data_IF_400898579647
#
_entry.id   IF_400898579647
#
_cell.length_a   1.000
_cell.length_b   1.000
_cell.length_c   1.000
_cell.angle_alpha   90.00
_cell.angle_beta   90.00
_cell.angle_gamma   90.00
#
_symmetry.space_group_name_H-M   'P 1'
#
loop_
_entity.id
_entity.type
_entity.pdbx_description
1 polymer ?
#
# COMPACT_ATOMS: atom_id res chain seq x y z
N UNK A 1 -16.92 37.39 -2.09
CA UNK A 1 -17.33 37.09 -0.52
C UNK A 1 -16.77 37.19 0.61
N UNK A 2 -16.99 38.11 1.84
CA UNK A 2 -16.17 37.79 3.15
C UNK A 2 -17.01 36.18 3.68
N UNK A 3 -16.10 35.49 3.75
CA UNK A 3 -16.65 34.60 4.60
C UNK A 3 -15.97 34.09 5.66
N UNK A 4 -15.87 32.74 6.65
CA UNK A 4 -15.27 32.31 7.45
C UNK A 4 -15.61 31.15 7.72
N UNK A 5 -14.70 30.49 8.26
CA UNK A 5 -14.66 28.86 9.25
C UNK A 5 -15.01 29.57 10.77
N UNK A 6 -16.32 28.60 11.08
CA UNK A 6 -17.22 28.83 12.56
C UNK A 6 -17.08 27.27 12.52
N UNK A 7 -16.19 27.12 13.87
CA UNK A 7 -16.37 25.74 14.58
C UNK A 7 -17.12 25.34 15.42
N UNK A 8 -18.42 24.25 15.36
CA UNK A 8 -19.43 24.57 16.55
C UNK A 8 -19.00 22.77 17.12
N UNK A 9 -18.96 23.20 18.58
CA UNK A 9 -18.95 22.55 19.54
C UNK A 9 -20.13 22.10 20.80
N UNK A 10 -20.42 21.75 21.76
CA UNK A 10 -21.54 21.14 22.30
C UNK A 10 -21.34 21.96 23.26
N UNK A 11 -22.88 22.89 23.63
CA UNK A 11 -22.71 23.96 24.56
C UNK A 11 -22.33 23.70 26.14
N UNK A 12 -22.40 22.24 26.60
CA UNK A 12 -21.73 22.21 27.68
C UNK A 12 -20.29 22.25 28.07
N UNK A 13 -19.32 22.19 27.10
CA UNK A 13 -18.24 22.46 27.20
C UNK A 13 -17.37 23.48 26.72
N UNK A 14 -16.31 24.02 27.52
CA UNK A 14 -15.84 25.58 27.24
C UNK A 14 -14.75 25.50 26.07
N UNK A 15 -14.82 26.36 25.27
CA UNK A 15 -14.07 25.84 23.72
C UNK A 15 -12.62 25.84 24.16
N UNK A 16 -12.00 25.75 24.75
CA UNK A 16 -10.69 25.20 24.76
C UNK A 16 -10.48 23.79 24.38
N UNK A 17 -11.49 23.00 25.48
CA UNK A 17 -11.93 21.48 25.25
C UNK A 17 -12.34 21.20 23.49
N UNK A 18 -12.94 21.78 22.83
CA UNK A 18 -13.09 21.63 21.59
C UNK A 18 -12.43 20.98 20.35
N UNK A 19 -11.60 21.20 20.95
CA UNK A 19 -10.23 20.48 19.99
C UNK A 19 -10.24 18.95 20.35
N UNK A 20 -10.27 18.60 21.22
CA UNK A 20 -10.33 17.12 22.13
C UNK A 20 -11.37 16.05 21.81
N UNK A 21 -12.97 17.07 21.50
CA UNK A 21 -13.78 16.60 21.38
C UNK A 21 -14.95 16.78 20.17
N UNK A 22 -15.79 16.16 19.98
CA UNK A 22 -16.10 15.71 18.55
C UNK A 22 -16.89 16.90 18.18
N UNK A 23 -16.41 18.08 17.85
CA UNK A 23 -16.99 19.76 17.03
C UNK A 23 -16.57 19.26 15.67
N UNK A 24 -17.59 19.74 15.13
CA UNK A 24 -17.72 19.97 13.49
C UNK A 24 -17.65 21.42 13.09
N UNK A 25 -16.71 21.94 11.73
CA UNK A 25 -16.55 23.22 11.51
C UNK A 25 -17.47 23.28 9.73
N UNK A 26 -18.35 24.29 10.30
CA UNK A 26 -19.13 24.55 9.06
C UNK A 26 -18.48 26.24 8.45
N UNK A 27 -18.87 26.04 7.39
CA UNK A 27 -18.55 27.32 6.63
C UNK A 27 -20.03 28.52 6.85
N UNK A 28 -19.43 29.86 6.80
CA UNK A 28 -20.31 30.83 7.30
C UNK A 28 -20.12 31.55 6.30
N UNK A 29 -20.95 31.95 5.54
CA UNK A 29 -21.41 32.81 4.04
C UNK A 29 -22.34 34.02 4.58
N UNK A 30 -21.33 35.18 5.05
CA UNK A 30 -22.16 36.57 5.29
C UNK A 30 -22.57 37.19 3.79
N UNK A 31 -24.30 36.64 4.03
CA UNK A 31 -24.96 37.74 2.73
C UNK A 31 -25.59 38.78 3.59
N UNK A 32 -24.42 40.12 3.60
CA UNK A 32 -24.85 41.01 3.42
C UNK A 32 -25.42 41.77 2.21
N UNK A 33 -26.48 42.31 2.29
CA UNK A 33 -26.64 43.72 1.05
C UNK A 33 -25.71 44.77 1.28
N UNK A 34 -24.91 44.39 0.55
CA UNK A 34 -23.78 45.50 0.30
C UNK A 34 -24.26 45.92 -0.68
N UNK A 35 -23.88 47.19 -1.21
CA UNK A 35 -24.56 48.03 -2.23
C UNK A 35 -23.42 48.46 -2.74
N UNK A 36 -23.12 47.51 -3.80
CA UNK A 36 -22.24 47.65 -4.60
C UNK A 36 -21.80 48.81 -5.81
N UNK A 37 -21.85 49.66 -5.21
CA UNK A 37 -21.45 50.96 -5.71
C UNK A 37 -19.88 50.28 -6.74
N UNK A 38 -20.00 49.48 -7.71
CA UNK A 38 -18.48 49.45 -8.43
C UNK A 38 -19.47 49.10 -10.11
N UNK A 39 -19.01 50.42 -11.06
CA UNK A 39 -19.76 50.31 -12.35
C UNK A 39 -18.99 49.26 -13.13
N UNK A 40 -18.67 47.95 -13.13
CA UNK A 40 -17.90 46.80 -13.60
C UNK A 40 -18.27 47.30 -15.18
N UNK A 41 -17.77 47.84 -16.08
CA UNK A 41 -17.45 48.35 -17.17
C UNK A 41 -17.61 47.00 -17.71
N UNK A 42 -18.40 46.42 -18.84
CA UNK A 42 -18.56 45.71 -19.78
C UNK A 42 -17.71 45.85 -20.65
N UNK A 43 -16.45 45.11 -19.99
CA UNK A 43 -15.12 44.63 -20.95
C UNK A 43 -15.22 43.43 -21.84
N UNK A 44 -15.35 43.49 -22.98
CA UNK A 44 -15.44 42.28 -23.85
C UNK A 44 -15.40 40.70 -23.06
N UNK A 45 -16.13 40.33 -23.33
CA UNK A 45 -15.73 38.89 -23.39
C UNK A 45 -14.74 38.37 -24.26
N UNK A 46 -13.66 38.57 -23.84
CA UNK A 46 -12.31 38.01 -24.47
C UNK A 46 -12.35 36.64 -24.87
N UNK A 47 -12.88 35.57 -25.62
CA UNK A 47 -13.04 34.47 -25.97
C UNK A 47 -11.27 33.81 -25.50
N UNK A 48 -11.78 33.87 -24.25
CA UNK A 48 -10.21 33.03 -23.47
C UNK A 48 -10.32 31.84 -23.82
N UNK A 49 -9.62 31.90 -24.91
CA UNK A 49 -9.10 30.18 -25.03
C UNK A 49 -8.88 29.73 -24.33
N UNK A 50 -9.68 28.06 -23.86
CA UNK A 50 -9.71 27.52 -22.79
C UNK A 50 -8.07 27.26 -22.33
N UNK A 51 -7.37 28.14 -21.27
CA UNK A 51 -6.31 28.42 -21.15
C UNK A 51 -5.68 27.19 -20.17
N UNK A 52 -4.62 26.64 -21.10
CA UNK A 52 -4.30 25.35 -20.01
C UNK A 52 -4.18 25.97 -18.83
N UNK A 53 -4.63 25.54 -17.75
CA UNK A 53 -4.22 25.77 -16.70
C UNK A 53 -2.84 25.30 -16.08
N UNK A 54 -2.04 26.02 -15.46
CA UNK A 54 -0.83 25.74 -15.14
C UNK A 54 -0.77 24.30 -14.83
N UNK A 55 -0.07 23.41 -14.87
CA UNK A 55 -0.60 22.06 -14.50
C UNK A 55 0.54 21.91 -13.08
N UNK A 56 0.19 22.58 -12.26
CA UNK A 56 0.19 22.93 -10.57
C UNK A 56 -0.53 22.64 -10.09
N UNK A 57 -1.68 21.90 -10.05
CA UNK A 57 -2.21 21.37 -8.59
C UNK A 57 -1.43 21.04 -8.11
N UNK A 58 -1.03 22.11 -6.98
CA UNK A 58 0.05 21.53 -6.19
C UNK A 58 -0.95 20.84 -4.72
N UNK A 59 -0.71 19.81 -4.69
CA UNK A 59 -1.08 18.58 -3.85
C UNK A 59 -0.59 19.51 -2.35
N UNK A 60 -1.84 19.67 -1.25
CA UNK A 60 -1.26 20.20 0.01
C UNK A 60 -0.09 18.48 0.60
N UNK A 61 0.89 19.41 0.98
CA UNK A 61 1.98 18.06 1.94
C UNK A 61 1.28 16.97 2.39
N UNK A 62 -0.31 17.54 3.44
CA UNK A 62 -0.97 16.51 4.30
C UNK A 62 -1.63 15.61 3.36
N UNK A 63 -1.80 16.43 2.11
CA UNK A 63 -2.71 15.38 1.71
C UNK A 63 -1.70 14.56 0.12
N UNK A 64 -0.54 14.62 0.34
CA UNK A 64 0.29 14.26 -0.71
C UNK A 64 1.21 12.80 0.39
N UNK A 65 0.74 12.84 1.74
CA UNK A 65 1.25 12.22 3.01
C UNK A 65 0.26 11.18 2.74
N UNK A 66 -1.10 11.57 2.89
CA UNK A 66 -2.34 10.95 3.16
C UNK A 66 -2.43 10.03 1.82
N UNK A 67 -2.55 9.92 0.65
CA UNK A 67 -2.15 9.58 -0.58
C UNK A 67 -1.12 8.38 -0.59
N UNK A 68 0.06 8.77 -0.35
CA UNK A 68 0.99 7.90 -0.37
C UNK A 68 1.15 6.93 0.68
N UNK A 69 0.35 6.95 2.17
CA UNK A 69 0.04 6.09 3.18
C UNK A 69 -0.94 5.18 2.58
N UNK A 70 -2.31 5.44 2.04
CA UNK A 70 -3.34 5.03 1.26
C UNK A 70 -2.68 3.56 0.35
N UNK A 71 -1.47 3.80 -0.78
CA UNK A 71 -0.55 3.53 -1.55
C UNK A 71 -0.05 2.15 -0.56
N UNK A 72 0.89 2.33 0.63
CA UNK A 72 0.83 1.77 1.32
C UNK A 72 0.53 0.22 2.26
N UNK A 73 -0.76 1.06 2.44
CA UNK A 73 -1.26 0.40 3.72
C UNK A 73 -2.66 -0.74 2.45
N UNK A 74 -2.33 -0.22 1.30
CA UNK A 74 -3.28 -0.89 0.38
C UNK A 74 -2.64 -2.18 0.01
N UNK A 75 -1.37 -2.20 -0.48
CA UNK A 75 -0.43 -3.31 -0.68
C UNK A 75 0.00 -4.04 0.91
N UNK A 76 0.06 -3.22 2.34
CA UNK A 76 0.30 -4.58 3.22
C UNK A 76 -0.87 -5.13 3.02
N UNK A 77 -2.32 -4.87 3.18
CA UNK A 77 -3.42 -5.26 3.31
C UNK A 77 -3.46 -6.65 2.31
N UNK A 78 -3.51 -6.54 1.07
CA UNK A 78 -3.02 -7.08 -0.32
C UNK A 78 -2.29 -7.96 0.24
N UNK A 79 -0.92 -8.10 0.74
CA UNK A 79 0.37 -9.03 0.93
C UNK A 79 -0.27 -10.03 1.88
N UNK A 80 -0.53 -9.13 3.03
CA UNK A 80 -1.00 -10.07 4.23
C UNK A 80 -2.14 -10.68 3.72
N UNK A 81 -3.31 -10.27 3.46
CA UNK A 81 -4.37 -11.55 2.48
C UNK A 81 -4.24 -12.34 1.86
N UNK A 82 -2.99 -12.26 0.94
CA UNK A 82 -2.79 -13.51 -0.15
C UNK A 82 -1.92 -14.33 0.58
N UNK A 83 -1.01 -14.00 1.63
CA UNK A 83 -0.28 -15.03 2.80
C UNK A 83 -0.94 -15.94 3.67
N UNK A 84 -1.86 -14.85 4.47
CA UNK A 84 -2.85 -16.12 5.02
C UNK A 84 -4.02 -16.66 4.22
N UNK A 85 -4.23 -15.97 3.15
CA UNK A 85 -5.08 -17.20 2.09
C UNK A 85 -4.50 -18.30 1.69
N UNK A 86 -3.21 -18.38 1.14
CA UNK A 86 -2.31 -19.10 0.54
C UNK A 86 -2.01 -20.59 1.70
N UNK A 87 -1.67 -19.76 3.29
CA UNK A 87 -1.52 -20.78 4.47
C UNK A 87 -2.61 -21.53 4.97
N UNK A 88 -3.73 -20.42 5.00
CA UNK A 88 -4.89 -20.92 5.18
C UNK A 88 -5.62 -22.59 4.57
N UNK A 89 -5.25 -21.99 3.12
CA UNK A 89 -5.22 -23.31 1.70
C UNK A 89 -4.92 -24.64 2.23
N UNK A 90 -3.62 -24.58 2.84
CA UNK A 90 -2.47 -26.05 3.40
C UNK A 90 -3.02 -26.20 4.94
N UNK A 91 -3.45 -25.50 5.62
CA UNK A 91 -4.32 -25.62 7.11
C UNK A 91 -5.38 -26.81 6.92
N UNK A 92 -6.28 -27.17 6.13
CA UNK A 92 -7.78 -27.65 6.01
C UNK A 92 -7.03 -28.59 4.77
N UNK A 93 -6.06 -29.02 4.25
CA UNK A 93 -6.21 -29.81 2.78
C UNK A 93 -6.07 -31.47 2.92
N UNK A 94 -6.53 -32.39 2.29
CA UNK A 94 -5.86 -33.61 2.61
C UNK A 94 -4.81 -33.44 2.17
N UNK A 95 -3.84 -34.36 3.19
CA UNK A 95 -2.88 -34.65 3.16
C UNK A 95 -1.99 -34.97 1.65
N UNK A 96 -2.43 -34.45 0.71
CA UNK A 96 -1.44 -34.63 -0.40
C UNK A 96 0.27 -34.84 0.07
N UNK A 97 0.65 -35.87 -0.22
CA UNK A 97 2.58 -36.08 0.22
C UNK A 97 3.09 -35.09 -0.52
N UNK A 98 3.26 -34.64 -1.85
CA UNK A 98 3.80 -33.70 -2.29
C UNK A 98 3.66 -31.94 -2.11
N UNK A 99 2.43 -32.21 -1.06
CA UNK A 99 2.18 -30.23 -0.56
C UNK A 99 2.68 -30.80 1.01
N UNK A 100 3.26 -31.97 1.49
CA UNK A 100 3.75 -32.10 3.23
C UNK A 100 5.02 -31.16 3.18
N UNK A 101 5.15 -30.77 4.01
CA UNK A 101 5.61 -29.44 4.55
C UNK A 101 5.72 -28.29 3.55
N UNK A 102 4.57 -28.25 2.96
CA UNK A 102 4.30 -26.70 2.28
C UNK A 102 3.62 -25.45 3.74
N UNK A 103 3.02 -26.18 4.48
CA UNK A 103 2.33 -25.76 5.19
C UNK A 103 3.66 -24.65 6.48
N UNK A 104 4.88 -25.29 6.48
CA UNK A 104 5.80 -25.30 7.12
C UNK A 104 6.36 -23.62 6.49
N UNK A 105 6.63 -24.17 5.46
CA UNK A 105 6.94 -22.92 4.30
C UNK A 105 6.25 -21.74 4.35
N UNK A 106 4.84 -21.98 4.51
CA UNK A 106 3.98 -20.73 4.57
C UNK A 106 4.61 -19.89 6.01
N UNK A 107 4.55 -20.94 7.39
CA UNK A 107 4.94 -20.37 8.60
C UNK A 107 6.33 -19.55 8.95
N UNK A 108 7.16 -20.03 7.68
CA UNK A 108 8.61 -19.18 7.93
C UNK A 108 8.44 -17.91 6.88
N UNK A 109 6.98 -18.05 5.88
CA UNK A 109 6.75 -16.67 4.86
C UNK A 109 6.17 -15.80 5.82
N UNK A 110 4.99 -16.36 6.85
CA UNK A 110 4.68 -15.16 7.75
C UNK A 110 4.99 -14.69 8.72
N UNK A 111 6.45 -15.17 9.10
CA UNK A 111 7.27 -14.64 9.91
C UNK A 111 7.46 -13.31 9.63
N UNK A 112 7.70 -12.84 8.04
CA UNK A 112 7.75 -11.80 7.79
C UNK A 112 6.73 -10.66 8.25
N UNK A 113 5.76 -10.61 8.36
CA UNK A 113 4.31 -10.19 9.06
C UNK A 113 4.48 -9.27 9.86
N UNK A 114 4.88 -10.24 11.26
CA UNK A 114 5.14 -9.88 12.31
C UNK A 114 3.90 -9.59 13.01
N UNK A 115 2.80 -11.03 12.73
CA UNK A 115 1.95 -10.83 13.37
C UNK A 115 2.03 -11.43 14.94
N UNK A 116 0.94 -10.69 15.49
CA UNK A 116 0.73 -10.89 17.06
C UNK A 116 0.85 -12.49 17.23
N UNK A 117 1.04 -13.56 17.72
CA UNK A 117 0.82 -14.70 18.56
C UNK A 117 1.80 -15.73 18.21
N UNK A 118 1.76 -17.08 18.11
CA UNK A 118 2.57 -18.23 18.10
C UNK A 118 1.94 -18.47 16.86
N UNK A 119 2.84 -19.13 15.73
CA UNK A 119 2.68 -19.25 14.58
C UNK A 119 3.11 -21.01 14.63
N UNK A 120 2.06 -21.97 15.11
CA UNK A 120 2.41 -23.45 15.11
C UNK A 120 1.56 -24.46 13.86
N UNK A 121 2.48 -25.50 13.85
CA UNK A 121 1.66 -26.08 12.71
C UNK A 121 1.17 -27.03 13.23
N UNK A 122 1.42 -27.84 14.29
CA UNK A 122 0.78 -28.70 15.19
C UNK A 122 -0.41 -28.96 15.79
N UNK A 123 -1.13 -27.72 15.34
CA UNK A 123 -2.55 -27.28 16.02
C UNK A 123 -3.32 -26.63 15.02
N UNK A 124 -3.89 -26.89 13.66
CA UNK A 124 -4.66 -26.59 12.66
C UNK A 124 -5.90 -26.01 13.18
N UNK A 125 -6.61 -25.87 14.02
CA UNK A 125 -8.02 -25.24 14.99
C UNK A 125 -7.42 -24.19 15.70
N UNK A 126 -5.93 -24.08 16.20
CA UNK A 126 -5.15 -22.84 16.70
C UNK A 126 -4.91 -21.61 15.87
N UNK A 127 -4.47 -22.58 14.85
CA UNK A 127 -3.61 -21.46 13.41
C UNK A 127 -5.03 -21.01 12.84
N UNK A 128 -6.31 -21.59 12.33
CA UNK A 128 -7.67 -21.16 11.79
C UNK A 128 -8.09 -20.15 13.10
N UNK A 129 -8.18 -20.24 14.01
CA UNK A 129 -8.46 -19.28 15.43
C UNK A 129 -7.39 -17.85 15.10
N UNK A 130 -6.17 -18.31 15.09
CA UNK A 130 -5.57 -16.73 14.81
C UNK A 130 -5.43 -16.29 13.47
N UNK A 131 -5.43 -16.95 12.65
CA UNK A 131 -5.82 -16.38 11.32
C UNK A 131 -7.51 -15.63 11.01
N UNK A 132 -8.32 -15.96 11.80
CA UNK A 132 -9.91 -15.44 12.11
C UNK A 132 -9.43 -14.08 13.06
N UNK A 133 -8.39 -13.71 14.12
CA UNK A 133 -8.03 -13.19 14.47
C UNK A 133 -7.30 -11.93 13.71
N UNK A 134 -6.58 -12.02 13.01
CA UNK A 134 -5.73 -11.26 12.20
C UNK A 134 -6.47 -10.79 11.30
N UNK A 135 -7.82 -11.45 10.76
CA UNK A 135 -8.54 -10.77 9.55
C UNK A 135 -9.44 -9.95 10.55
N UNK A 136 -10.20 -10.44 11.50
CA UNK A 136 -11.41 -9.44 12.27
C UNK A 136 -10.85 -8.53 13.24
N UNK A 137 -10.18 -8.86 13.68
CA UNK A 137 -9.85 -8.06 15.04
C UNK A 137 -9.29 -7.04 14.94
N UNK A 138 -9.61 -5.83 15.17
CA UNK A 138 -8.94 -4.20 14.80
C UNK A 138 -7.73 -4.31 16.09
N UNK A 139 -7.70 -4.73 16.64
CA UNK A 139 -6.75 -4.80 18.12
C UNK A 139 -5.68 -5.59 17.69
N UNK A 140 -5.90 -6.59 16.75
CA UNK A 140 -3.95 -7.24 16.16
C UNK A 140 -3.79 -6.65 15.21
N UNK A 141 -2.64 -6.33 16.07
CA UNK A 141 -1.18 -5.50 15.59
C UNK A 141 -1.13 -6.30 14.28
N UNK A 142 -1.04 -5.06 13.06
CA UNK A 142 -0.48 -5.51 11.67
C UNK A 142 -1.25 -6.47 11.05
N UNK A 143 -2.56 -7.11 12.16
CA UNK A 143 -3.96 -8.03 11.10
C UNK A 143 -4.27 -6.65 9.75
N UNK A 144 -5.63 -7.79 8.71
CA UNK A 144 -5.68 -7.19 8.43
C UNK A 144 -7.25 -6.03 8.60
N UNK A 145 -7.61 -6.17 9.39
CA UNK A 145 -8.87 -5.03 9.99
C UNK A 145 -8.29 -4.40 10.50
N UNK A 146 -6.92 -3.78 11.16
CA UNK A 146 -6.46 -2.82 11.38
C UNK A 146 -5.92 -2.07 10.49
N UNK A 147 -5.05 -3.11 9.51
CA UNK A 147 -4.27 -2.18 8.78
C UNK A 147 -5.41 -1.41 7.71
N UNK A 148 -6.58 -2.08 7.37
CA UNK A 148 -7.62 -1.97 6.59
C UNK A 148 -8.60 -0.25 7.40
N UNK A 149 -7.86 0.07 8.78
CA UNK A 149 -8.56 0.93 9.69
C UNK A 149 -7.40 1.91 9.17
N UNK A 150 -6.29 1.92 9.35
CA UNK A 150 -5.46 2.60 8.88
C UNK A 150 -5.67 3.41 6.88
N UNK A 151 -5.51 2.60 6.56
CA UNK A 151 -6.03 2.25 4.98
C UNK A 151 -7.21 3.40 5.03
N UNK A 152 -8.83 3.55 6.04
CA UNK A 152 -9.27 3.79 5.50
C UNK A 152 -9.45 5.06 5.96
N UNK A 153 -8.85 5.37 6.88
CA UNK A 153 -8.35 6.61 7.42
C UNK A 153 -7.86 7.68 7.00
N UNK A 154 -6.52 7.05 6.21
CA UNK A 154 -6.06 7.93 5.18
C UNK A 154 -6.35 8.59 4.08
N UNK A 155 -7.55 7.52 3.35
CA UNK A 155 -8.30 7.41 2.84
C UNK A 155 -9.32 8.54 2.42
N UNK A 156 -10.39 8.62 3.94
CA UNK A 156 -10.91 9.65 4.35
C UNK A 156 -10.03 11.05 4.59
N UNK A 157 -9.01 11.13 4.91
CA UNK A 157 -8.36 12.33 4.96
C UNK A 157 -7.96 13.00 3.22
N UNK A 158 -8.15 12.25 2.56
CA UNK A 158 -7.58 12.60 0.87
C UNK A 158 -9.39 12.32 0.19
N UNK A 159 -10.37 12.44 0.91
CA UNK A 159 -11.81 12.16 0.18
C UNK A 159 -11.63 12.51 -1.03
N UNK A 160 -11.51 14.39 -1.20
CA UNK A 160 -11.80 14.95 -2.22
C UNK A 160 -11.21 14.94 -3.60
N UNK A 161 -10.11 13.76 -3.67
CA UNK A 161 -9.27 13.34 -4.39
C UNK A 161 -10.00 12.15 -4.74
N UNK A 162 -10.37 11.22 -4.40
CA UNK A 162 -11.04 10.26 -4.55
C UNK A 162 -12.29 10.32 -5.27
N UNK A 163 -12.55 9.29 -6.14
CA UNK A 163 -13.69 9.06 -7.30
C UNK A 163 -14.98 8.66 -5.98
N UNK A 164 -16.48 8.85 -6.16
CA UNK A 164 -17.15 8.00 -5.82
C UNK A 164 -16.78 6.78 -5.66
N UNK A 165 -16.40 6.14 -6.72
CA UNK A 165 -16.48 4.65 -6.71
C UNK A 165 -15.61 3.90 -6.05
N UNK A 166 -14.27 4.93 -5.81
CA UNK A 166 -13.43 4.54 -4.91
C UNK A 166 -13.84 4.68 -3.65
N UNK A 167 -14.40 5.34 -2.83
CA UNK A 167 -15.10 6.00 -1.81
C UNK A 167 -16.29 4.38 -1.68
N UNK A 168 -16.73 3.88 -2.33
CA UNK A 168 -17.73 3.13 -2.19
C UNK A 168 -17.02 1.53 -2.05
N UNK A 169 -15.91 1.25 -2.41
CA UNK A 169 -14.79 0.32 -2.57
C UNK A 169 -14.42 0.07 -1.04
N UNK A 170 -14.07 1.56 -0.44
CA UNK A 170 -13.37 1.82 1.47
C UNK A 170 -14.50 1.24 1.84
N UNK A 171 -16.26 1.41 1.81
CA UNK A 171 -16.95 1.39 2.55
C UNK A 171 -17.55 -0.50 2.12
N UNK A 172 -17.03 -0.83 1.43
CA UNK A 172 -17.18 -2.44 0.84
C UNK A 172 -16.14 -3.53 1.70
N UNK A 173 -15.01 -2.67 1.59
CA UNK A 173 -13.55 -3.75 2.23
C UNK A 173 -14.48 -3.90 4.00
N UNK A 174 -14.57 -2.65 4.11
CA UNK A 174 -14.98 -2.58 5.56
C UNK A 174 -16.34 -3.25 6.02
N UNK A 175 -16.71 -3.54 5.46
CA UNK A 175 -18.47 -4.28 5.41
C UNK A 175 -18.20 -5.52 5.46
N UNK A 176 -16.83 -6.19 4.84
CA UNK A 176 -16.72 -7.57 4.01
C UNK A 176 -15.32 -7.85 5.30
N UNK A 177 -15.26 -6.74 6.40
CA UNK A 177 -14.53 -7.34 7.33
C UNK A 177 -14.92 -6.83 9.18
N UNK A 178 -16.32 -6.58 9.01
CA UNK A 178 -16.98 -6.24 10.35
C UNK A 178 -18.15 -7.23 10.02
N UNK A 179 -17.84 -8.72 10.00
CA UNK A 179 -19.23 -9.05 9.94
C UNK A 179 -20.05 -9.43 10.92
N UNK A 180 -21.51 -9.75 10.80
CA UNK A 180 -21.83 -9.91 12.14
C UNK A 180 -21.74 -10.69 13.07
N UNK A 181 -21.03 -12.21 12.50
CA UNK A 181 -20.57 -13.30 13.15
C UNK A 181 -19.79 -12.79 12.51
N UNK A 182 -18.29 -13.78 13.30
CA UNK A 182 -16.75 -13.91 12.94
C UNK A 182 -16.78 -15.45 12.81
N UNK A 183 -16.88 -15.93 11.52
CA UNK A 183 -16.59 -17.96 11.58
C UNK A 183 -15.30 -17.51 11.87
N UNK A 184 -14.60 -18.74 12.67
CA UNK A 184 -14.07 -19.35 12.49
C UNK A 184 -13.53 -21.00 11.35
N UNK A 185 -14.59 -21.37 10.94
CA UNK A 185 -14.23 -22.74 9.63
C UNK A 185 -13.67 -22.03 8.58
N UNK A 186 -12.44 -22.99 8.54
CA UNK A 186 -11.76 -22.59 7.37
C UNK A 186 -12.38 -22.07 5.85
N UNK A 187 -13.10 -22.73 5.61
CA UNK A 187 -14.06 -22.40 4.36
C UNK A 187 -14.18 -20.91 4.04
N UNK A 188 -15.11 -20.48 5.17
CA UNK A 188 -15.52 -19.32 5.42
C UNK A 188 -14.43 -18.19 5.47
N UNK A 189 -13.49 -18.58 6.31
CA UNK A 189 -12.20 -17.60 6.35
C UNK A 189 -11.81 -17.43 4.84
N UNK A 190 -11.63 -18.23 3.68
CA UNK A 190 -11.46 -18.68 2.68
C UNK A 190 -11.46 -17.90 1.63
N UNK A 191 -13.40 -17.81 1.78
CA UNK A 191 -14.13 -16.62 1.25
C UNK A 191 -13.67 -15.11 0.93
N UNK A 192 -13.83 -15.13 2.46
CA UNK A 192 -13.38 -13.93 2.66
C UNK A 192 -12.14 -13.41 2.55
N UNK A 193 -11.02 -13.82 2.60
CA UNK A 193 -9.54 -13.64 2.12
C UNK A 193 -9.63 -13.69 0.06
N UNK A 194 -10.74 -14.78 -0.03
CA UNK A 194 -10.74 -14.12 -2.14
C UNK A 194 -11.32 -13.30 -2.16
N UNK A 195 -12.55 -13.00 -1.13
CA UNK A 195 -13.29 -11.56 -1.59
C UNK A 195 -12.27 -10.14 -1.50
N UNK A 196 -11.72 -10.18 -0.60
CA UNK A 196 -10.26 -8.94 -0.17
C UNK A 196 -9.48 -9.15 -1.19
N UNK A 197 -9.11 -9.95 -1.89
CA UNK A 197 -7.83 -10.08 -3.14
C UNK A 197 -8.35 -9.35 -3.92
N UNK A 198 -9.95 -9.79 -4.21
CA UNK A 198 -10.62 -8.92 -5.45
C UNK A 198 -10.74 -7.92 -5.37
N UNK A 199 -11.70 -7.42 -4.40
CA UNK A 199 -11.50 -5.77 -3.71
C UNK A 199 -10.26 -5.18 -4.02
N UNK A 200 -9.01 -5.83 -3.87
CA UNK A 200 -8.07 -4.80 -3.70
C UNK A 200 -7.41 -4.71 -5.05
N UNK A 201 -7.55 -5.90 -6.09
CA UNK A 201 -7.34 -5.78 -7.42
C UNK A 201 -8.03 -4.80 -7.89
N UNK A 202 -9.47 -4.61 -7.29
CA UNK A 202 -10.34 -3.54 -8.27
C UNK A 202 -9.92 -2.58 -7.72
N UNK A 203 -9.54 -2.26 -6.59
CA UNK A 203 -8.64 -0.67 -5.93
C UNK A 203 -7.36 -0.61 -6.95
N UNK A 204 -6.95 -1.44 -7.58
CA UNK A 204 -5.74 -1.18 -8.24
C UNK A 204 -6.12 -1.01 -9.76
N UNK A 205 -7.37 -1.38 -10.08
CA UNK A 205 -7.88 -1.00 -11.69
C UNK A 205 -8.95 0.00 -11.23
N UNK A 206 -9.09 0.67 -10.48
CA UNK A 206 -9.57 2.08 -10.38
C UNK A 206 -8.41 3.13 -10.06
N UNK A 207 -7.30 3.14 -9.44
CA UNK A 207 -6.68 3.95 -9.20
C UNK A 207 -5.62 3.97 -10.67
N UNK A 208 -5.49 2.74 -11.50
CA UNK A 208 -5.15 2.82 -12.83
C UNK A 208 -5.73 3.45 -13.77
N UNK A 209 -7.63 3.61 -13.69
CA UNK A 209 -8.06 4.07 -14.54
C UNK A 209 -9.56 5.52 -14.83
N UNK A 210 -9.46 5.37 -12.91
CA UNK A 210 -10.33 6.96 -12.53
C UNK A 210 -9.45 7.76 -11.84
N UNK A 211 -8.35 7.57 -11.84
CA UNK A 211 -7.30 9.16 -11.34
C UNK A 211 -6.33 9.55 -12.16
N UNK A 212 -6.75 10.99 -12.29
CA UNK A 212 -5.72 11.62 -13.18
C UNK A 212 -4.82 11.52 -12.88
N UNK A 213 -3.26 11.30 -13.64
CA UNK A 213 -2.07 11.22 -13.44
C UNK A 213 -1.56 12.80 -12.86
N UNK A 214 -2.01 13.35 -11.72
CA UNK A 214 -1.42 14.29 -11.35
C UNK A 214 -0.59 13.62 -9.74
N UNK A 215 -0.23 15.04 -9.08
CA UNK A 215 0.67 14.87 -7.80
C UNK A 215 -0.10 14.10 -7.47
N UNK A 216 -1.21 14.00 -6.84
CA UNK A 216 -1.93 13.08 -5.61
C UNK A 216 -1.44 11.43 -6.34
N UNK A 217 -2.18 11.03 -7.58
CA UNK A 217 -1.81 10.13 -7.43
C UNK A 217 0.01 9.71 -7.95
N UNK A 218 0.90 10.27 -8.10
CA UNK A 218 2.01 9.73 -7.87
C UNK A 218 2.71 9.52 -6.38
N UNK A 219 1.94 10.24 -6.29
CA UNK A 219 2.14 9.44 -4.12
C UNK A 219 1.29 8.40 -3.85
N UNK A 220 0.22 8.33 -3.87
CA UNK A 220 -0.08 7.02 -4.34
C UNK A 220 0.29 5.94 -4.90
N UNK A 221 1.04 6.12 -6.11
CA UNK A 221 1.69 5.10 -7.04
C UNK A 221 2.60 4.97 -6.07
N UNK A 222 3.69 5.92 -5.79
CA UNK A 222 4.99 5.62 -5.17
C UNK A 222 4.86 5.09 -3.72
N UNK A 223 3.99 5.16 -3.09
CA UNK A 223 3.48 4.34 -1.70
C UNK A 223 3.05 3.10 -2.53
N UNK A 224 2.54 2.48 -3.03
CA UNK A 224 1.86 1.31 -3.89
C UNK A 224 3.83 0.70 -4.29
N UNK A 225 4.22 1.03 -5.10
CA UNK A 225 5.52 0.97 -5.29
C UNK A 225 6.36 0.35 -4.65
N UNK A 226 6.94 1.40 -3.62
CA UNK A 226 7.67 1.02 -2.38
C UNK A 226 7.03 0.17 -1.43
N UNK A 227 5.80 -0.13 -1.23
CA UNK A 227 5.71 -1.02 -0.45
C UNK A 227 5.50 -2.46 -1.23
N UNK A 228 5.53 -2.55 -2.25
CA UNK A 228 5.15 -3.84 -2.96
C UNK A 228 6.40 -4.61 -2.89
N UNK A 229 7.50 -3.37 -3.46
CA UNK A 229 9.02 -4.23 -3.40
C UNK A 229 9.11 -4.17 -1.76
N UNK A 230 9.08 -3.72 -0.84
CA UNK A 230 9.62 -4.09 0.77
C UNK A 230 9.13 -5.09 0.87
N UNK A 231 7.76 -5.48 0.49
CA UNK A 231 7.16 -6.82 0.91
C UNK A 231 8.16 -7.70 0.14
N UNK A 232 7.98 -7.98 -1.04
CA UNK A 232 8.96 -8.52 -2.27
C UNK A 232 10.48 -8.66 -1.31
N UNK A 233 11.03 -7.77 -1.00
CA UNK A 233 12.29 -8.41 0.08
C UNK A 233 11.76 -8.78 1.08
N UNK A 234 10.82 -8.85 1.97
CA UNK A 234 10.44 -9.76 3.27
C UNK A 234 10.47 -11.05 2.82
N UNK A 235 9.45 -11.21 2.03
CA UNK A 235 9.14 -12.23 1.18
C UNK A 235 10.38 -13.15 0.77
N UNK A 236 11.91 -12.51 0.15
CA UNK A 236 12.83 -13.12 -0.21
C UNK A 236 13.54 -13.25 1.03
N UNK A 237 13.53 -12.46 1.82
CA UNK A 237 14.73 -12.97 3.06
C UNK A 237 14.02 -14.21 4.29
N UNK A 238 12.83 -14.19 3.90
CA UNK A 238 12.27 -15.45 4.84
C UNK A 238 12.28 -16.37 4.05
N UNK A 239 11.96 -16.81 2.53
CA UNK A 239 12.46 -17.58 1.74
C UNK A 239 14.14 -18.16 1.81
N UNK A 240 14.86 -17.00 1.95
CA UNK A 240 16.20 -17.30 2.28
C UNK A 240 16.61 -18.31 3.20
N UNK A 241 16.27 -17.72 4.36
CA UNK A 241 16.06 -18.23 5.99
C UNK A 241 15.91 -19.22 5.78
N UNK A 242 14.58 -19.78 5.38
CA UNK A 242 13.79 -21.14 5.32
C UNK A 242 14.73 -22.06 4.47
N UNK A 243 15.28 -21.34 3.24
CA UNK A 243 16.41 -22.50 2.50
C UNK A 243 17.24 -22.85 3.22
N UNK A 244 18.16 -21.88 3.89
CA UNK A 244 19.59 -22.35 4.77
C UNK A 244 19.15 -23.30 6.31
N UNK A 245 17.86 -23.27 6.38
CA UNK A 245 17.22 -23.95 8.08
C UNK A 245 16.94 -25.35 7.66
N UNK A 246 16.42 -25.27 6.08
CA UNK A 246 15.97 -26.74 5.40
C UNK A 246 17.00 -27.58 4.53
N UNK A 247 18.11 -27.16 4.40
CA UNK A 247 19.11 -28.53 3.54
C UNK A 247 18.54 -28.45 2.50
N UNK A 248 18.82 -27.84 0.84
CA UNK A 248 18.56 -27.73 -0.47
C UNK A 248 17.58 -28.58 -1.12
N UNK A 249 16.90 -29.49 -0.25
CA UNK A 249 16.30 -30.69 -1.20
C UNK A 249 14.93 -30.09 -0.65
N UNK A 250 14.38 -29.27 0.50
CA UNK A 250 13.10 -28.72 0.22
C UNK A 250 12.71 -27.56 0.20
N UNK A 251 13.62 -27.16 -0.87
CA UNK A 251 13.10 -25.72 -1.84
C UNK A 251 11.99 -25.34 -2.04
N UNK A 252 10.88 -27.04 -2.86
CA UNK A 252 9.98 -26.31 -3.19
C UNK A 252 8.76 -26.43 -1.56
N UNK A 253 9.24 -26.67 -0.67
CA UNK A 253 8.42 -26.14 0.83
C UNK A 253 7.88 -24.46 1.03
N UNK A 254 8.76 -23.93 0.72
CA UNK A 254 8.69 -22.23 0.62
C UNK A 254 8.72 -22.10 -0.86
N UNK A 255 9.31 -22.25 -1.92
CA UNK A 255 9.01 -21.24 -3.21
C UNK A 255 7.58 -21.44 -3.82
N UNK A 256 7.55 -23.16 -3.74
CA UNK A 256 5.60 -22.70 -3.88
C UNK A 256 4.86 -22.03 -3.45
N UNK A 257 4.71 -22.27 -2.52
CA UNK A 257 3.98 -21.37 -1.31
C UNK A 257 4.38 -19.59 -1.86
N UNK A 258 5.62 -19.05 -1.85
CA UNK A 258 6.11 -17.89 -2.17
C UNK A 258 5.30 -17.44 -3.93
N UNK A 259 6.01 -18.19 -4.59
CA UNK A 259 5.05 -17.99 -5.94
C UNK A 259 3.47 -18.06 -6.20
N UNK A 260 2.79 -18.69 -4.84
CA UNK A 260 1.33 -18.60 -5.18
C UNK A 260 1.19 -17.00 -4.55
N UNK A 261 1.52 -16.57 -3.37
CA UNK A 261 1.58 -15.14 -2.83
C UNK A 261 1.84 -14.28 -3.82
N UNK A 262 2.70 -14.14 -4.58
CA UNK A 262 3.09 -13.64 -5.20
C UNK A 262 2.20 -13.51 -6.87
N UNK A 263 1.31 -14.25 -6.77
CA UNK A 263 0.88 -14.24 -8.67
C UNK A 263 1.47 -14.99 -9.26
N UNK A 264 2.52 -15.46 -9.22
CA UNK A 264 3.64 -15.97 -10.25
C UNK A 264 3.81 -17.29 -10.45
N UNK A 265 2.67 -18.05 -9.98
CA UNK A 265 2.94 -19.59 -10.11
C UNK A 265 2.97 -20.07 -11.60
N UNK A 266 1.82 -19.31 -12.58
CA UNK A 266 1.10 -19.67 -13.63
C UNK A 266 3.20 -19.49 -14.53
N UNK A 267 3.32 -18.21 -14.28
CA UNK A 267 4.36 -17.49 -15.03
C UNK A 267 5.32 -18.52 -14.92
N UNK A 268 6.05 -18.60 -13.49
CA UNK A 268 6.72 -19.55 -13.35
C UNK A 268 7.23 -20.94 -14.23
N UNK A 269 5.84 -21.63 -14.38
CA UNK A 269 6.30 -22.98 -14.63
C UNK A 269 5.99 -22.76 -16.40
N UNK A 270 5.16 -21.78 -16.74
CA UNK A 270 5.45 -21.27 -18.45
C UNK A 270 7.13 -21.51 -18.77
N UNK A 271 7.75 -20.13 -18.10
CA UNK A 271 9.19 -19.99 -18.44
C UNK A 271 10.14 -21.05 -17.97
N UNK A 272 10.36 -21.48 -17.00
CA UNK A 272 11.22 -22.62 -16.16
C UNK A 272 10.58 -23.48 -16.32
N UNK A 273 9.74 -24.74 -16.31
CA UNK A 273 9.71 -26.06 -17.17
C UNK A 273 9.91 -27.22 -15.99
N UNK A 274 10.23 -26.71 -14.44
CA UNK A 274 10.98 -26.94 -13.45
C UNK A 274 10.37 -27.26 -12.64
N UNK A 275 10.72 -27.65 -11.24
CA UNK A 275 10.62 -27.39 -9.94
C UNK A 275 11.11 -26.45 -9.35
N UNK A 276 10.36 -25.55 -8.70
CA UNK A 276 10.96 -24.10 -7.79
C UNK A 276 12.08 -23.82 -7.24
N UNK A 277 13.35 -23.36 -7.80
CA UNK A 277 14.61 -23.04 -7.38
C UNK A 277 15.02 -21.78 -7.63
N UNK A 278 15.40 -21.73 -6.64
CA UNK A 278 15.69 -20.07 -5.75
C UNK A 278 16.40 -18.87 -7.26
N UNK A 279 17.77 -19.63 -7.89
CA UNK A 279 17.84 -19.02 -8.84
C UNK A 279 16.83 -18.43 -9.79
N UNK A 280 15.40 -18.98 -10.36
CA UNK A 280 14.53 -19.14 -11.33
C UNK A 280 13.92 -17.67 -10.54
N UNK A 281 13.48 -18.30 -9.44
CA UNK A 281 12.28 -17.61 -8.17
C UNK A 281 12.86 -15.97 -8.27
N UNK A 282 13.57 -15.69 -7.86
CA UNK A 282 14.82 -14.82 -7.48
C UNK A 282 14.79 -14.09 -8.98
N UNK A 283 14.95 -14.38 -10.02
CA UNK A 283 15.34 -14.14 -11.60
C UNK A 283 13.94 -13.12 -11.84
N UNK A 284 12.30 -14.23 -11.44
CA UNK A 284 11.17 -14.42 -11.72
C UNK A 284 11.15 -12.66 -10.58
N UNK A 285 10.82 -13.15 -9.54
CA UNK A 285 10.38 -11.64 -8.69
C UNK A 285 11.26 -10.87 -8.27
N UNK A 286 12.50 -10.61 -7.78
CA UNK A 286 13.52 -9.66 -8.01
C UNK A 286 14.10 -8.91 -9.55
N UNK A 287 14.18 -9.55 -10.67
CA UNK A 287 14.35 -8.65 -11.49
C UNK A 287 13.74 -8.65 -12.73
N UNK A 288 13.06 -9.85 -13.15
CA UNK A 288 12.10 -9.57 -14.23
C UNK A 288 11.49 -7.78 -14.13
N UNK A 289 11.82 -7.19 -15.10
CA UNK A 289 10.93 -6.18 -15.50
C UNK A 289 9.13 -6.05 -15.86
N UNK A 290 9.89 -7.23 -16.31
CA UNK A 290 7.93 -7.49 -17.17
C UNK A 290 6.93 -7.75 -16.12
N UNK A 291 7.12 -8.49 -15.29
CA UNK A 291 6.38 -9.22 -14.12
C UNK A 291 6.23 -8.03 -13.22
N UNK A 292 4.50 -7.56 -13.11
CA UNK A 292 4.00 -6.60 -12.28
C UNK A 292 4.44 -7.00 -10.63
N UNK A 293 4.65 -8.16 -10.38
CA UNK A 293 5.00 -8.62 -9.14
C UNK A 293 6.39 -8.54 -8.27
N UNK A 294 7.81 -8.34 -9.28
CA UNK A 294 8.57 -7.84 -9.18
C UNK A 294 9.50 -7.01 -9.03
N UNK A 295 10.34 -6.81 -7.73
CA UNK A 295 11.10 -6.22 -7.29
C UNK A 295 11.67 -4.92 -8.37
N UNK A 296 12.54 -5.18 -9.60
CA UNK A 296 12.44 -4.54 -10.83
C UNK A 296 11.59 -3.98 -11.40
N UNK A 297 10.15 -4.15 -11.54
CA UNK A 297 8.86 -3.77 -12.34
C UNK A 297 8.61 -2.75 -11.14
N UNK A 298 8.92 -2.50 -10.06
CA UNK A 298 8.54 -1.60 -9.12
C UNK A 298 9.35 -0.52 -9.10
N UNK A 299 10.70 -0.96 -9.63
CA UNK A 299 12.30 0.36 -9.65
C UNK A 299 12.07 0.99 -10.87
N UNK A 300 11.22 0.46 -12.34
CA UNK A 300 10.93 0.74 -13.54
C UNK A 300 10.27 1.85 -13.31
N UNK A 301 8.96 1.39 -12.66
CA UNK A 301 7.77 2.37 -12.55
C UNK A 301 8.18 3.29 -11.88
N UNK A 302 9.26 3.30 -10.67
CA UNK A 302 9.16 4.27 -10.05
C UNK A 302 10.14 5.89 -10.64
N UNK A 303 11.20 4.95 -11.78
CA UNK A 303 12.09 5.15 -12.14
C UNK A 303 10.83 6.52 -13.11
N UNK A 304 10.34 5.95 -13.84
CA UNK A 304 9.78 6.20 -15.47
C UNK A 304 8.81 7.69 -14.93
N UNK A 305 7.87 7.59 -13.68
CA UNK A 305 7.28 8.37 -12.82
C UNK A 305 8.32 10.08 -12.05
N UNK A 306 9.71 9.38 -12.04
CA UNK A 306 10.48 10.50 -11.20
C UNK A 306 10.75 11.86 -11.36
N UNK A 307 10.77 11.49 -12.88
CA UNK A 307 10.61 12.93 -13.31
C UNK A 307 9.71 13.84 -13.15
N UNK A 308 8.55 13.59 -12.63
CA UNK A 308 7.50 14.13 -12.52
C UNK A 308 7.16 14.57 -11.31
N UNK A 309 7.49 14.39 -10.40
CA UNK A 309 7.31 15.04 -8.92
C UNK A 309 7.66 16.32 -8.48
N UNK A 310 6.56 17.02 -7.78
CA UNK A 310 6.57 18.42 -7.39
C UNK A 310 8.19 18.71 -6.98
N UNK A 311 8.47 20.09 -7.81
CA UNK A 311 10.38 20.22 -8.08
C UNK A 311 10.03 21.30 -7.31
N UNK A 312 10.89 21.48 -6.02
CA UNK A 312 11.35 23.06 -5.42
C UNK A 312 12.43 22.82 -6.13
N UNK A 313 13.13 23.87 -7.04
CA UNK A 313 14.41 23.98 -7.49
C UNK A 313 15.47 24.64 -6.52
N UNK A 314 15.10 25.00 -5.21
CA UNK A 314 16.08 25.44 -3.88
C UNK A 314 15.91 23.99 -3.20
N UNK A 315 15.16 23.08 -3.51
CA UNK A 315 15.63 21.53 -2.47
C UNK A 315 16.51 21.09 -2.88
N UNK A 316 17.37 21.03 -1.99
CA UNK A 316 18.63 19.57 -1.87
C UNK A 316 17.87 18.23 -2.30
N UNK A 317 17.14 17.56 -1.23
CA UNK A 317 16.67 16.36 -1.40
C UNK A 317 16.12 15.89 -2.34
N UNK A 318 15.35 16.94 -3.76
CA UNK A 318 14.62 16.33 -4.64
C UNK A 318 15.61 15.36 -5.64
N UNK A 319 17.48 16.04 -5.70
CA UNK A 319 18.30 15.53 -6.57
C UNK A 319 18.73 14.09 -5.95
N UNK A 320 18.76 14.05 -4.36
CA UNK A 320 18.90 12.94 -3.75
C UNK A 320 17.95 11.71 -3.85
N UNK A 321 16.82 12.00 -4.13
CA UNK A 321 15.67 11.31 -4.41
C UNK A 321 15.69 10.57 -5.82
N UNK A 322 15.89 11.75 -7.06
CA UNK A 322 16.16 10.58 -8.32
C UNK A 322 17.54 10.44 -8.30
N UNK A 323 18.59 10.31 -7.58
CA UNK A 323 19.71 9.60 -7.43
C UNK A 323 19.08 8.33 -6.96
N UNK A 324 19.09 8.18 -5.60
CA UNK A 324 18.34 6.97 -5.29
C UNK A 324 17.63 6.13 -5.86
N UNK A 325 16.35 6.83 -6.98
CA UNK A 325 15.47 6.13 -7.44
C UNK A 325 16.61 5.47 -9.27
N UNK A 326 17.53 6.15 -9.65
CA UNK A 326 18.22 5.74 -10.04
C UNK A 326 18.86 4.88 -9.86
N UNK A 327 19.37 4.64 -8.99
CA UNK A 327 20.26 3.37 -8.77
C UNK A 327 19.71 2.70 -8.06
N UNK A 328 18.60 2.35 -7.45
CA UNK A 328 17.53 1.57 -7.17
C UNK A 328 17.25 0.79 -8.32
N UNK A 329 16.69 1.14 -9.77
CA UNK A 329 16.30 0.87 -11.12
C UNK A 329 17.54 0.10 -11.61
N UNK A 330 18.83 0.76 -11.51
CA UNK A 330 20.25 -0.16 -12.35
C UNK A 330 20.22 -0.96 -11.67
N UNK A 331 19.78 -0.88 -10.00
CA UNK A 331 20.56 -2.38 -9.52
C UNK A 331 20.11 -3.57 -9.90
N UNK A 332 18.36 -3.33 -10.50
CA UNK A 332 17.83 -5.14 -10.89
C UNK A 332 17.91 -5.04 -12.37
N UNK A 333 18.65 -3.99 -13.33
CA UNK A 333 18.88 -4.21 -14.73
C UNK A 333 19.55 -5.34 -14.58
N UNK A 334 20.53 -6.00 -14.20
CA UNK A 334 21.38 -7.18 -14.40
C UNK A 334 20.87 -8.18 -13.28
N UNK A 335 20.34 -9.57 -13.58
CA UNK A 335 20.30 -10.33 -12.91
C UNK A 335 21.59 -10.73 -12.16
N UNK A 336 21.21 -11.17 -10.42
CA UNK A 336 22.36 -11.61 -10.34
C UNK A 336 21.74 -12.95 -8.71
N UNK A 337 22.36 -13.84 -8.51
CA UNK A 337 21.85 -15.04 -7.64
C UNK A 337 21.55 -13.90 -5.98
N UNK A 338 20.89 -13.44 -5.73
CA UNK A 338 21.31 -12.75 -4.12
C UNK A 338 21.20 -13.91 -3.21
N UNK A 339 21.94 -13.52 -2.21
CA UNK A 339 21.97 -13.90 -1.12
C UNK A 339 21.42 -12.91 0.00
N UNK A 340 21.05 -13.51 1.39
CA UNK A 340 20.35 -13.08 2.42
C UNK A 340 20.79 -11.77 2.60
N UNK A 341 22.34 -10.94 2.98
CA UNK A 341 22.80 -9.91 3.11
C UNK A 341 22.56 -8.50 2.08
N UNK A 342 22.42 -9.15 0.92
CA UNK A 342 22.29 -8.70 -0.19
C UNK A 342 20.62 -7.79 -0.13
N UNK A 343 19.85 -8.74 -0.17
CA UNK A 343 18.56 -8.81 -0.28
C UNK A 343 18.04 -7.30 0.87
N UNK A 344 18.74 -7.64 1.97
CA UNK A 344 18.75 -7.08 3.13
C UNK A 344 19.11 -5.14 2.76
N UNK A 345 20.28 -5.62 2.43
CA UNK A 345 20.71 -4.08 2.14
C UNK A 345 20.43 -3.28 1.30
N UNK A 346 19.42 -4.10 0.00
CA UNK A 346 18.33 -3.46 -0.91
C UNK A 346 17.45 -3.12 -0.06
N UNK A 347 16.80 -3.89 0.52
CA UNK A 347 15.36 -3.31 1.46
C UNK A 347 15.86 -1.96 2.13
N UNK A 348 16.95 -2.14 2.68
CA UNK A 348 17.18 -0.44 3.15
C UNK A 348 17.32 0.43 2.34
N UNK A 349 18.09 0.42 1.14
CA UNK A 349 17.63 1.74 0.10
C UNK A 349 16.44 1.87 0.08
N UNK A 350 14.97 1.00 -0.09
CA UNK A 350 14.25 1.14 -0.46
C UNK A 350 13.65 1.99 1.09
N UNK A 351 13.96 1.81 1.80
CA UNK A 351 12.87 2.58 3.25
C UNK A 351 14.04 4.02 3.63
N UNK A 352 15.36 3.72 3.16
CA UNK A 352 15.92 5.49 2.76
C UNK A 352 15.41 6.45 1.52
N UNK A 353 15.12 5.36 0.96
CA UNK A 353 13.98 6.20 -0.23
C UNK A 353 12.73 6.70 0.23
N UNK A 354 11.74 6.18 0.81
CA UNK A 354 10.68 6.76 1.39
C UNK A 354 10.91 7.77 2.57
N UNK A 355 11.83 7.59 3.42
CA UNK A 355 12.56 8.79 4.43
C UNK A 355 12.81 9.80 3.54
N UNK A 356 13.61 10.01 2.52
CA UNK A 356 13.71 11.25 1.73
C UNK A 356 12.45 11.63 1.20
N UNK A 357 11.30 10.52 0.31
CA UNK A 357 10.26 11.11 0.36
C UNK A 357 8.89 11.84 1.21
N UNK A 358 9.34 11.39 2.27
CA UNK A 358 8.79 11.63 3.75
C UNK A 358 9.31 13.39 3.74
N UNK A 359 10.81 12.86 4.21
CA UNK A 359 11.48 14.32 4.12
C UNK A 359 11.12 15.23 3.24
N UNK A 360 11.00 15.26 2.36
CA UNK A 360 10.85 16.27 1.25
C UNK A 360 9.22 17.01 1.00
N UNK A 361 8.49 15.78 1.14
CA UNK A 361 7.24 16.38 0.91
C UNK A 361 5.99 16.33 1.54
N UNK A 362 6.50 15.44 2.83
CA UNK A 362 5.25 15.57 3.81
C UNK A 362 5.79 16.25 5.05
N UNK A 363 7.16 16.65 5.05
CA UNK A 363 7.04 17.54 6.68
C UNK A 363 6.46 18.98 6.59
N UNK A 364 6.24 19.24 7.90
CA UNK A 364 5.10 20.06 8.44
C UNK A 364 5.88 21.16 8.93
N UNK A 365 7.38 21.02 8.40
CA UNK A 365 8.21 22.81 9.42
C UNK A 365 7.75 23.77 8.67
N UNK A 366 6.84 24.28 9.76
CA UNK A 366 6.43 25.94 9.16
C UNK A 366 7.46 26.99 9.01
N UNK A 367 8.11 27.28 7.67
CA UNK A 367 9.19 28.06 7.86
C UNK A 367 8.62 29.52 8.19
N UNK A 368 9.41 29.69 9.09
CA UNK A 368 8.50 30.62 9.77
C UNK A 368 9.62 32.06 8.95
N UNK A 369 9.07 32.06 7.65
CA UNK A 369 9.95 33.47 7.12
C UNK A 369 9.78 34.71 8.23
N UNK A 370 10.83 35.37 8.69
CA UNK A 370 11.50 36.22 9.58
C UNK A 370 11.72 37.52 8.42
#
# INVERSE_FOLDING_TARGET
MPGGLVRVGQSHLPPQLWRAHAGYTKDVWVCGAAQAKGVVEEGEVSKRSAGRHPASFEVPSRMAEQLFWVGRYAERVELTTRLLRVTLRRVGGEVDPHRSGQLQGCLELLRCLDLPGELNSGAPERLIGSIAGWVHDPSAARGIATLTGYLISNAASARDRLSDDMWRFFNRLEAILRPAQVSRHAPDLLRTLDSLVLHLSAFSGMQAENMTRGQGWRFLESGRRIERALGGFSLAEAALGALEEFQTESGGRVLEPLLEVCDSSMTYRRRYFSRPRWDAVADLLLFDRTNPRSVAHQARILREESGNFPGDPESRLAPAILKSIAEIDERFADPVLPVLEEVQGWAKQWENLSDLLTQQYFSHSVRRVY
#
